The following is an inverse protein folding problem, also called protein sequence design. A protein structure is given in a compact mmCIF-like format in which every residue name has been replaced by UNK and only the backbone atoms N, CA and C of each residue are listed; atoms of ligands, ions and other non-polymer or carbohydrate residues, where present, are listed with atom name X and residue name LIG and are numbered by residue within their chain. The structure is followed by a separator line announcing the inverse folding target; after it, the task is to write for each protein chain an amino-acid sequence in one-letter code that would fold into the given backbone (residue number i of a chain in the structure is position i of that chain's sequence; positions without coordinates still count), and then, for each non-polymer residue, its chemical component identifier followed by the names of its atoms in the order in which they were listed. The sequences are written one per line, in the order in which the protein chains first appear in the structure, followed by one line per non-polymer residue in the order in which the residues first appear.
data_IF_260465922807
#
_entry.id   IF_260465922807
#
_cell.length_a   1.000
_cell.length_b   1.000
_cell.length_c   1.000
_cell.angle_alpha   90.00
_cell.angle_beta   90.00
_cell.angle_gamma   90.00
#
_symmetry.space_group_name_H-M   'P 1'
#
loop_
_entity.id
_entity.type
_entity.pdbx_description
1 polymer ?
#
# COMPACT_ATOMS: atom_id res chain seq x y z
N UNK A 1 58.98 -31.20 16.50
CA UNK A 1 58.87 -32.44 15.48
C UNK A 1 58.45 -31.11 14.19
N UNK A 2 58.09 -32.16 13.10
CA UNK A 2 57.70 -31.27 12.06
C UNK A 2 57.24 -32.21 10.91
N UNK A 3 56.55 -31.51 10.43
CA UNK A 3 55.04 -32.46 9.88
C UNK A 3 56.10 -32.74 8.22
N UNK A 4 55.84 -33.21 7.27
CA UNK A 4 56.21 -33.18 6.08
C UNK A 4 55.15 -33.27 5.47
N UNK A 5 54.32 -33.65 5.58
CA UNK A 5 52.89 -33.52 4.59
C UNK A 5 52.34 -32.81 4.93
N UNK A 6 52.45 -31.80 6.17
CA UNK A 6 50.96 -31.21 6.02
C UNK A 6 50.18 -31.89 7.44
N UNK A 7 50.37 -33.18 7.85
CA UNK A 7 49.88 -33.63 8.43
C UNK A 7 50.46 -34.63 9.78
N UNK A 8 49.75 -34.20 11.07
CA UNK A 8 50.20 -34.74 12.01
C UNK A 8 49.83 -35.18 13.44
N UNK A 9 49.79 -36.08 13.81
CA UNK A 9 49.73 -36.99 14.97
C UNK A 9 50.17 -37.59 16.11
N UNK A 10 50.02 -36.87 17.83
CA UNK A 10 50.55 -37.75 18.78
C UNK A 10 49.68 -37.76 19.70
N UNK A 11 50.27 -38.46 20.99
CA UNK A 11 49.20 -38.69 21.75
C UNK A 11 49.76 -37.46 23.29
N UNK A 12 49.16 -37.29 23.86
CA UNK A 12 49.13 -36.29 24.70
C UNK A 12 48.13 -36.51 26.21
N UNK A 13 48.33 -36.63 27.31
CA UNK A 13 47.49 -36.65 28.37
C UNK A 13 46.42 -35.38 28.00
N UNK A 14 45.12 -35.52 28.52
CA UNK A 14 44.11 -34.58 28.97
C UNK A 14 44.77 -33.34 29.85
N UNK A 15 44.53 -32.24 29.10
CA UNK A 15 44.58 -31.03 29.34
C UNK A 15 44.82 -29.31 28.43
N UNK A 16 45.20 -28.46 28.82
CA UNK A 16 45.05 -27.09 28.05
C UNK A 16 46.53 -27.37 27.29
N UNK A 17 46.44 -27.03 25.78
CA UNK A 17 47.71 -26.76 25.21
C UNK A 17 47.76 -25.50 24.17
N UNK A 18 48.62 -25.51 23.74
CA UNK A 18 48.51 -24.43 22.46
C UNK A 18 49.83 -25.08 22.13
N UNK A 19 48.91 -25.18 20.91
CA UNK A 19 49.36 -25.52 19.13
C UNK A 19 50.10 -24.00 18.56
N UNK A 20 51.13 -24.47 18.27
CA UNK A 20 52.20 -23.67 17.07
C UNK A 20 52.41 -24.25 15.87
N UNK A 21 51.81 -23.62 14.63
CA UNK A 21 52.32 -23.98 13.62
C UNK A 21 52.98 -22.99 12.51
N UNK A 22 53.89 -23.49 12.41
CA UNK A 22 54.77 -22.49 11.29
C UNK A 22 55.24 -22.85 10.08
N UNK A 23 55.36 -22.24 9.14
CA UNK A 23 55.10 -22.64 7.45
C UNK A 23 55.80 -21.83 6.89
N UNK A 24 57.17 -21.00 6.25
CA UNK A 24 57.81 -20.48 6.54
C UNK A 24 57.47 -19.46 7.32
N UNK A 25 56.69 -17.78 6.52
CA UNK A 25 56.61 -16.24 7.15
C UNK A 25 55.10 -16.91 7.47
N UNK A 26 54.36 -17.85 7.36
CA UNK A 26 53.04 -18.48 7.97
C UNK A 26 52.94 -19.21 9.39
N UNK A 27 52.05 -18.16 10.51
CA UNK A 27 51.90 -18.66 11.42
C UNK A 27 50.67 -19.18 12.00
N UNK A 28 50.29 -20.06 12.65
CA UNK A 28 48.59 -20.40 13.49
C UNK A 28 49.39 -20.82 14.78
N UNK A 29 48.42 -19.61 15.91
CA UNK A 29 48.91 -19.97 17.31
C UNK A 29 47.40 -20.72 18.11
N UNK A 30 46.86 -21.41 18.88
CA UNK A 30 45.48 -22.25 19.05
C UNK A 30 45.45 -22.85 20.10
N UNK A 31 44.39 -22.17 21.07
CA UNK A 31 44.47 -22.82 22.31
C UNK A 31 43.40 -24.05 22.69
N UNK A 32 44.01 -24.87 22.97
CA UNK A 32 43.46 -25.80 23.11
C UNK A 32 43.14 -26.80 24.31
N UNK A 33 41.88 -27.32 24.24
CA UNK A 33 41.84 -28.30 25.64
C UNK A 33 41.29 -29.89 25.06
N UNK A 34 42.36 -30.89 25.54
CA UNK A 34 42.37 -32.34 25.30
C UNK A 34 41.65 -32.65 26.22
N UNK A 35 40.18 -33.43 25.96
CA UNK A 35 39.90 -34.42 26.51
C UNK A 35 39.62 -35.88 25.77
N UNK A 36 40.41 -36.22 24.79
CA UNK A 36 40.36 -37.73 24.37
C UNK A 36 41.13 -37.60 23.05
N UNK A 37 40.50 -38.16 21.97
CA UNK A 37 40.91 -38.24 20.46
C UNK A 37 40.29 -37.09 19.80
N UNK A 38 41.15 -35.87 19.34
CA UNK A 38 40.07 -34.75 18.81
C UNK A 38 41.11 -34.47 17.39
N UNK A 39 40.49 -33.98 16.30
CA UNK A 39 41.48 -33.74 15.22
C UNK A 39 41.18 -32.03 15.22
N UNK A 40 42.32 -31.60 14.93
CA UNK A 40 41.99 -29.64 14.61
C UNK A 40 42.91 -29.69 13.56
N UNK A 41 42.15 -28.82 12.44
CA UNK A 41 42.29 -27.82 11.18
C UNK A 41 43.12 -26.70 11.17
N UNK A 42 44.15 -26.28 11.16
CA UNK A 42 44.74 -25.28 11.19
C UNK A 42 45.03 -24.59 10.09
N UNK A 43 44.33 -23.31 10.10
CA UNK A 43 44.84 -22.45 8.70
C UNK A 43 46.08 -21.62 9.29
N UNK A 44 47.23 -21.34 8.60
CA UNK A 44 48.13 -20.66 8.99
C UNK A 44 48.28 -19.00 8.25
N UNK A 45 48.25 -18.47 8.78
CA UNK A 45 48.03 -16.95 8.06
C UNK A 45 49.43 -16.32 8.20
N UNK A 46 50.21 -15.23 7.09
CA UNK A 46 50.94 -14.62 7.31
C UNK A 46 51.33 -13.85 9.05
N UNK A 47 52.17 -13.88 9.56
CA UNK A 47 52.57 -13.13 10.72
C UNK A 47 52.49 -11.56 10.63
N UNK A 48 51.20 -11.16 10.91
CA UNK A 48 50.69 -9.81 10.99
C UNK A 48 51.19 -8.75 11.58
N UNK A 49 52.26 -9.14 12.52
CA UNK A 49 53.70 -8.23 13.47
C UNK A 49 54.44 -7.62 12.48
N UNK A 50 54.81 -8.64 11.05
CA UNK A 50 55.77 -8.00 10.33
C UNK A 50 55.57 -6.87 9.44
N UNK A 51 53.88 -7.14 8.94
CA UNK A 51 53.34 -5.91 8.19
C UNK A 51 54.11 -4.57 8.54
N UNK A 52 54.58 -4.12 7.36
CA UNK A 52 54.54 -2.76 7.60
C UNK A 52 53.60 -1.88 7.57
N UNK A 53 53.11 -0.82 8.25
CA UNK A 53 51.92 0.12 8.41
C UNK A 53 51.95 0.43 7.46
N UNK A 54 52.96 1.39 7.05
CA UNK A 54 53.12 1.94 5.31
C UNK A 54 52.81 1.25 4.38
N UNK A 55 52.81 -0.30 4.31
CA UNK A 55 52.09 -0.61 3.10
C UNK A 55 50.65 -1.41 2.98
N UNK A 56 50.09 -0.84 4.12
CA UNK A 56 48.64 -0.73 3.89
C UNK A 56 48.13 0.06 3.41
N UNK A 57 47.28 -0.41 2.58
CA UNK A 57 46.60 0.89 0.97
C UNK A 57 45.76 1.81 1.94
N UNK A 58 45.56 2.65 2.22
CA UNK A 58 44.67 3.71 3.14
C UNK A 58 43.67 3.29 2.04
N UNK A 59 42.71 2.99 2.93
CA UNK A 59 40.79 2.13 2.38
C UNK A 59 40.65 4.02 2.38
N UNK A 60 40.26 4.52 1.13
CA UNK A 60 39.08 5.75 0.70
C UNK A 60 38.12 5.86 1.90
N UNK A 61 38.14 7.19 2.73
CA UNK A 61 37.22 7.71 3.49
C UNK A 61 36.37 7.77 2.90
N UNK A 62 35.13 7.07 3.77
CA UNK A 62 33.73 7.03 2.99
C UNK A 62 33.37 7.97 3.84
N UNK A 63 33.01 9.31 3.23
CA UNK A 63 31.97 10.30 3.79
C UNK A 63 30.62 9.41 4.30
N UNK A 64 30.27 9.34 5.24
CA UNK A 64 28.99 9.24 5.83
C UNK A 64 27.82 9.93 5.16
N UNK A 65 27.45 9.72 4.07
CA UNK A 65 26.39 10.55 3.65
C UNK A 65 24.96 10.86 4.22
N UNK A 66 24.94 11.65 5.50
CA UNK A 66 23.93 11.50 6.65
C UNK A 66 22.74 11.20 5.36
N UNK A 67 21.98 9.99 5.73
CA UNK A 67 20.72 9.14 4.56
C UNK A 67 19.88 10.09 4.42
N UNK A 68 19.48 10.84 3.27
CA UNK A 68 18.69 11.98 2.75
C UNK A 68 17.55 11.89 3.38
N UNK A 69 16.98 12.74 4.20
CA UNK A 69 15.46 12.61 5.02
C UNK A 69 14.49 12.17 4.26
N UNK A 70 13.86 11.50 3.96
CA UNK A 70 12.67 11.14 2.95
C UNK A 70 11.09 11.28 3.90
N UNK A 71 11.18 11.91 5.10
CA UNK A 71 10.16 12.43 6.00
C UNK A 71 8.78 13.32 4.78
N UNK A 72 9.90 13.99 4.67
CA UNK A 72 8.81 15.38 3.38
C UNK A 72 8.02 14.38 2.08
N UNK A 73 8.88 13.22 1.79
CA UNK A 73 8.64 12.26 0.66
C UNK A 73 7.07 11.62 0.74
N UNK A 74 7.02 11.05 2.09
CA UNK A 74 6.12 10.50 2.55
C UNK A 74 5.37 10.90 3.37
N UNK A 75 5.39 12.35 3.53
CA UNK A 75 4.31 13.30 3.62
C UNK A 75 3.41 13.41 2.29
N UNK A 76 4.28 13.66 1.79
CA UNK A 76 3.69 14.29 0.29
C UNK A 76 2.92 13.14 -1.12
N UNK A 77 3.46 11.75 -0.79
CA UNK A 77 2.61 10.86 -0.96
C UNK A 77 0.88 10.71 0.03
N UNK A 78 1.32 10.33 1.12
CA UNK A 78 0.35 10.35 2.07
C UNK A 78 -0.76 11.64 1.78
N UNK A 79 -0.37 12.75 1.52
CA UNK A 79 -1.33 14.00 1.13
C UNK A 79 -2.03 13.60 -0.11
N UNK A 80 -0.82 13.63 -1.00
CA UNK A 80 -1.69 12.87 -2.15
C UNK A 80 -2.67 12.13 -2.52
N UNK A 81 -2.26 11.06 -1.43
CA UNK A 81 -3.31 9.44 -1.70
C UNK A 81 -4.53 10.15 -0.66
N UNK A 82 -4.65 11.04 0.25
CA UNK A 82 -5.85 11.35 0.89
C UNK A 82 -6.74 12.31 0.23
N UNK A 83 -6.05 13.17 -0.54
CA UNK A 83 -6.25 14.13 -1.72
C UNK A 83 -7.03 13.72 -2.95
N UNK A 84 -6.69 12.30 -3.26
CA UNK A 84 -6.85 11.52 -4.19
C UNK A 84 -8.34 10.52 -4.37
N UNK A 85 -8.13 10.13 -2.51
CA UNK A 85 -9.47 9.31 -2.20
C UNK A 85 -10.37 10.45 -1.79
N UNK A 86 -10.56 11.93 -1.55
CA UNK A 86 -11.16 13.00 -1.00
C UNK A 86 -11.68 13.32 -2.74
N UNK A 87 -10.98 13.14 -3.76
CA UNK A 87 -11.25 13.99 -5.14
C UNK A 87 -11.80 12.87 -5.70
N UNK A 88 -12.20 11.58 -5.09
CA UNK A 88 -12.58 10.05 -5.66
C UNK A 88 -14.18 9.87 -5.35
N UNK A 89 -14.62 10.07 -3.97
CA UNK A 89 -15.44 10.43 -3.18
C UNK A 89 -16.40 11.42 -3.91
N UNK A 90 -15.53 12.79 -3.91
CA UNK A 90 -16.53 13.68 -4.62
C UNK A 90 -16.59 13.42 -6.43
N UNK A 91 -16.02 12.66 -6.85
CA UNK A 91 -16.92 12.32 -7.99
C UNK A 91 -17.51 11.00 -8.43
N UNK A 92 -17.62 10.79 -6.61
CA UNK A 92 -19.06 9.58 -6.50
C UNK A 92 -20.07 10.45 -6.11
N UNK A 93 -19.99 11.36 -5.56
CA UNK A 93 -21.03 12.84 -5.43
C UNK A 93 -22.03 13.48 -6.11
N UNK A 94 -20.88 13.68 -7.33
CA UNK A 94 -20.79 14.61 -8.64
C UNK A 94 -20.61 13.38 -9.94
N UNK A 95 -21.94 13.17 -10.37
CA UNK A 95 -22.01 13.32 -11.97
C UNK A 95 -21.49 11.28 -12.50
N UNK A 96 -22.15 10.81 -11.79
CA UNK A 96 -22.60 9.49 -12.95
C UNK A 96 -23.90 9.54 -13.55
N UNK A 97 -23.53 9.84 -14.75
CA UNK A 97 -24.68 9.67 -15.86
C UNK A 97 -26.10 10.11 -16.07
N UNK A 98 -26.27 11.34 -15.48
CA UNK A 98 -27.64 11.85 -15.65
C UNK A 98 -27.34 12.56 -17.38
N UNK A 99 -26.85 12.32 -18.02
CA UNK A 99 -26.69 13.05 -19.28
C UNK A 99 -27.53 12.25 -20.45
N UNK A 100 -26.72 10.90 -19.96
CA UNK A 100 -27.53 9.50 -21.19
C UNK A 100 -28.47 8.94 -20.97
N UNK A 101 -28.94 8.81 -19.90
CA UNK A 101 -30.37 8.00 -19.20
C UNK A 101 -30.91 8.77 -19.73
N UNK A 102 -31.39 10.53 -19.66
CA UNK A 102 -32.37 11.71 -20.48
C UNK A 102 -33.05 10.85 -21.53
N UNK A 103 -32.34 10.59 -22.14
CA UNK A 103 -32.62 10.34 -24.56
C UNK A 103 -33.21 9.06 -24.29
N UNK A 104 -32.87 7.91 -23.45
CA UNK A 104 -33.52 6.25 -23.23
C UNK A 104 -34.73 6.76 -22.29
N UNK A 105 -34.99 7.75 -21.42
CA UNK A 105 -36.66 7.79 -21.20
C UNK A 105 -37.29 7.53 -21.70
N UNK A 106 -38.54 6.27 -21.49
CA UNK A 106 -39.81 5.86 -21.73
C UNK A 106 -41.00 7.54 -22.14
N UNK A 107 -41.48 7.43 -23.17
CA UNK A 107 -42.43 8.53 -23.37
C UNK A 107 -43.13 8.97 -22.01
N UNK A 108 -43.93 8.21 -21.41
CA UNK A 108 -44.49 8.32 -20.28
C UNK A 108 -43.45 9.14 -18.95
N UNK A 109 -42.34 8.52 -18.77
CA UNK A 109 -41.36 9.33 -18.05
C UNK A 109 -41.01 10.75 -18.34
N UNK A 110 -40.56 10.88 -19.68
CA UNK A 110 -40.01 12.12 -19.89
C UNK A 110 -41.41 13.83 -19.52
N UNK A 111 -42.29 12.71 -19.91
CA UNK A 111 -43.67 14.02 -20.21
C UNK A 111 -43.95 14.55 -18.73
N UNK A 112 -44.13 13.04 -17.46
CA UNK A 112 -43.75 13.44 -16.22
C UNK A 112 -42.22 14.51 -15.64
N UNK A 113 -41.32 14.40 -16.26
CA UNK A 113 -40.34 14.56 -15.72
C UNK A 113 -40.30 16.60 -16.53
N UNK A 114 -40.51 16.57 -17.33
CA UNK A 114 -41.37 17.80 -17.89
C UNK A 114 -41.62 18.43 -17.38
N UNK A 115 -42.93 18.14 -16.72
CA UNK A 115 -44.18 18.72 -15.77
C UNK A 115 -43.53 19.24 -14.49
N UNK A 116 -42.80 18.42 -13.72
CA UNK A 116 -42.26 18.40 -12.97
C UNK A 116 -41.34 19.69 -13.18
N UNK A 117 -40.20 19.49 -14.16
CA UNK A 117 -39.50 20.92 -14.19
C UNK A 117 -40.04 22.16 -14.60
N UNK A 118 -41.80 22.05 -15.52
CA UNK A 118 -42.52 23.08 -15.83
C UNK A 118 -43.13 23.98 -14.35
N UNK A 119 -43.22 22.70 -13.13
CA UNK A 119 -43.75 23.73 -11.97
C UNK A 119 -42.69 24.38 -10.77
N UNK A 120 -41.40 24.33 -11.58
CA UNK A 120 -40.51 24.88 -10.57
C UNK A 120 -39.47 23.61 -10.52
N UNK A 121 -39.55 22.58 -10.64
CA UNK A 121 -39.08 21.52 -9.82
C UNK A 121 -39.45 21.01 -8.62
N UNK A 122 -40.79 21.42 -7.83
CA UNK A 122 -41.28 20.95 -7.25
C UNK A 122 -42.83 20.80 -7.92
N UNK A 123 -43.23 19.48 -7.08
CA UNK A 123 -44.47 19.44 -7.32
C UNK A 123 -45.38 17.93 -6.84
N UNK A 124 -46.75 18.05 -6.30
CA UNK A 124 -47.28 17.26 -5.24
C UNK A 124 -47.68 15.87 -6.16
N UNK A 125 -47.98 14.79 -5.30
CA UNK A 125 -48.42 13.36 -6.06
C UNK A 125 -49.94 13.59 -6.82
N UNK A 126 -50.52 14.24 -5.70
CA UNK A 126 -51.72 14.74 -6.35
C UNK A 126 -52.29 16.01 -7.33
N UNK A 127 -51.51 16.91 -7.34
CA UNK A 127 -51.07 17.66 -8.54
C UNK A 127 -50.48 17.15 -9.87
N UNK A 128 -49.65 16.22 -10.10
CA UNK A 128 -49.58 15.13 -11.17
C UNK A 128 -50.40 14.46 -11.65
N UNK A 129 -51.26 13.69 -10.70
CA UNK A 129 -52.37 13.24 -11.19
C UNK A 129 -53.28 14.05 -12.00
N UNK A 130 -53.70 15.36 -11.24
CA UNK A 130 -54.84 16.11 -11.82
C UNK A 130 -54.32 16.54 -13.25
N UNK A 131 -53.09 17.13 -13.38
CA UNK A 131 -52.61 17.73 -14.96
C UNK A 131 -52.22 16.46 -15.57
N UNK A 132 -52.06 15.19 -15.44
CA UNK A 132 -51.61 14.08 -16.37
C UNK A 132 -52.34 13.10 -16.80
N UNK A 133 -53.92 13.01 -15.94
CA UNK A 133 -54.78 12.36 -15.60
C UNK A 133 -54.63 10.83 -15.71
N UNK A 134 -53.49 10.56 -15.24
CA UNK A 134 -52.62 9.33 -14.45
C UNK A 134 -53.93 8.60 -13.22
N UNK A 135 -53.68 7.29 -13.18
CA UNK A 135 -54.13 6.71 -11.95
C UNK A 135 -53.16 6.90 -11.09
N UNK A 136 -53.64 6.92 -9.62
CA UNK A 136 -52.78 6.94 -8.64
C UNK A 136 -51.55 5.90 -8.74
N UNK A 137 -51.68 4.67 -9.20
CA UNK A 137 -50.97 3.76 -9.39
C UNK A 137 -49.76 4.06 -10.43
N UNK A 138 -50.65 4.59 -11.57
CA UNK A 138 -49.33 4.70 -12.32
C UNK A 138 -48.47 5.87 -12.20
N UNK A 139 -49.27 6.79 -11.86
CA UNK A 139 -48.18 7.48 -11.19
C UNK A 139 -47.01 7.71 -10.04
N UNK A 140 -47.58 6.34 -9.08
CA UNK A 140 -46.66 5.91 -7.89
C UNK A 140 -45.67 5.20 -8.60
N UNK A 141 -46.05 3.87 -9.61
CA UNK A 141 -45.13 3.72 -10.26
C UNK A 141 -44.06 4.32 -11.37
N UNK A 142 -44.24 5.64 -11.69
CA UNK A 142 -43.55 6.46 -12.60
C UNK A 142 -42.68 7.49 -11.34
N UNK A 143 -43.17 7.76 -10.60
CA UNK A 143 -42.54 8.62 -9.23
C UNK A 143 -41.08 7.40 -8.83
N UNK A 144 -41.50 6.23 -8.54
CA UNK A 144 -40.27 5.61 -8.14
C UNK A 144 -39.49 5.24 -9.60
N UNK A 145 -39.79 5.00 -10.65
CA UNK A 145 -38.62 4.77 -11.61
C UNK A 145 -37.82 5.50 -11.87
N UNK A 146 -38.61 7.31 -11.23
CA UNK A 146 -37.74 8.32 -11.69
C UNK A 146 -36.61 8.81 -10.50
N UNK A 147 -37.21 7.99 -9.58
CA UNK A 147 -36.49 7.77 -8.13
C UNK A 147 -35.74 7.15 -8.15
N UNK A 148 -35.73 6.33 -8.37
CA UNK A 148 -34.09 4.77 -8.61
C UNK A 148 -33.26 5.56 -9.44
N UNK A 149 -33.58 6.02 -11.02
CA UNK A 149 -32.65 6.65 -11.29
C UNK A 149 -32.15 7.97 -11.32
N UNK A 150 -32.44 8.48 -9.98
CA UNK A 150 -31.80 9.42 -9.67
C UNK A 150 -32.35 11.00 -10.19
N UNK A 151 -33.61 11.06 -10.96
CA UNK A 151 -34.02 12.38 -11.39
C UNK A 151 -34.92 13.09 -10.90
N UNK A 152 -35.51 12.25 -9.50
CA UNK A 152 -36.45 12.80 -8.55
C UNK A 152 -36.15 12.62 -7.07
N UNK A 153 -36.41 13.01 -6.03
CA UNK A 153 -36.71 12.83 -4.67
C UNK A 153 -37.94 12.89 -4.32
N UNK A 154 -38.84 11.98 -3.25
CA UNK A 154 -39.61 12.34 -2.81
C UNK A 154 -39.62 12.29 -1.31
N UNK A 155 -40.17 13.41 -0.99
CA UNK A 155 -40.42 13.62 0.44
C UNK A 155 -42.23 13.65 1.34
N UNK A 156 -42.37 12.77 2.28
CA UNK A 156 -43.80 12.80 2.55
C UNK A 156 -43.90 13.74 3.01
N UNK A 157 -45.08 14.43 2.99
CA UNK A 157 -45.95 15.27 3.63
C UNK A 157 -47.38 15.11 4.20
N UNK A 158 -47.90 14.71 5.39
CA UNK A 158 -48.94 14.46 5.70
C UNK A 158 -49.12 13.24 5.56
N UNK A 159 -51.02 12.64 4.34
CA UNK A 159 -50.92 11.81 3.66
C UNK A 159 -50.93 11.08 2.26
N UNK A 160 -49.61 12.64 1.72
CA UNK A 160 -49.13 12.71 0.25
C UNK A 160 -47.67 12.58 0.49
N UNK A 161 -46.88 12.43 -0.95
CA UNK A 161 -45.84 13.40 -0.79
C UNK A 161 -45.75 14.32 -2.04
N UNK A 162 -44.60 14.99 -1.24
CA UNK A 162 -43.98 16.33 -2.72
C UNK A 162 -42.33 15.39 -3.25
N UNK A 163 -42.61 15.72 -4.37
CA UNK A 163 -41.49 15.29 -5.44
C UNK A 163 -40.86 16.95 -6.06
N UNK A 164 -39.70 16.12 -5.47
CA UNK A 164 -39.03 17.45 -5.97
C UNK A 164 -37.81 16.46 -7.04
N UNK A 165 -37.47 17.43 -8.38
CA UNK A 165 -36.28 17.41 -9.23
C UNK A 165 -35.03 17.66 -8.33
N UNK A 166 -34.51 16.28 -8.38
CA UNK A 166 -32.70 16.53 -8.44
C UNK A 166 -32.38 16.51 -9.57
N UNK A 167 -31.89 18.20 -9.80
CA UNK A 167 -30.90 18.36 -10.88
C UNK A 167 -29.67 18.35 -10.22
N UNK A 168 -28.50 18.11 -10.76
CA UNK A 168 -27.15 17.95 -10.71
C UNK A 168 -26.84 19.58 -10.11
#
# INVERSE_FOLDING_TARGET
MVAEDGNYSFDIEPGNYTIIARSGDLVAVEHVTVKGKILYDLILFPDLDVLNPEEIPELPEIEETSGADYSWLAIAFSSAGIFGIYYLKRKRKSGVEVGEEIEVLPEDLKKVLELIKSEGGRITQKELRKKLGFSEAKVSLIVADLERRGLVEKVKKGRGNIIFLKTP
#
